data_IF_044596720994
#
_entry.id   IF_044596720994
#
_cell.length_a   1.000
_cell.length_b   1.000
_cell.length_c   1.000
_cell.angle_alpha   90.00
_cell.angle_beta   90.00
_cell.angle_gamma   90.00
#
_symmetry.space_group_name_H-M   'P 1'
#
loop_
_entity.id
_entity.type
_entity.pdbx_description
1 polymer ?
#
# COMPACT_ATOMS: atom_id res chain seq x y z
N UNK A 1 67.05 -55.21 12.91
CA UNK A 1 65.72 -55.40 13.22
C UNK A 1 64.85 -54.09 13.44
N UNK A 2 63.48 -53.89 12.83
CA UNK A 2 62.34 -52.96 12.91
C UNK A 2 61.84 -53.28 11.28
N UNK A 3 60.66 -54.37 11.04
CA UNK A 3 60.14 -54.34 10.47
C UNK A 3 59.15 -52.84 10.24
N UNK A 4 58.55 -52.32 9.50
CA UNK A 4 57.31 -51.29 9.34
C UNK A 4 56.58 -51.56 8.80
N UNK A 5 55.34 -52.13 8.54
CA UNK A 5 53.96 -52.40 7.46
C UNK A 5 53.63 -51.60 6.69
N UNK A 6 53.33 -51.84 5.24
CA UNK A 6 52.69 -51.20 4.45
C UNK A 6 51.63 -51.46 5.11
N UNK A 7 50.37 -49.93 5.27
CA UNK A 7 48.76 -50.32 5.13
C UNK A 7 48.04 -49.30 4.50
N UNK A 8 47.12 -50.13 3.74
CA UNK A 8 46.33 -49.98 2.33
C UNK A 8 45.33 -48.94 3.09
N UNK A 9 45.08 -47.60 3.46
CA UNK A 9 43.86 -46.73 3.75
C UNK A 9 42.36 -46.67 2.51
N UNK A 10 41.81 -47.57 2.51
CA UNK A 10 40.67 -46.96 1.55
C UNK A 10 40.20 -45.58 2.40
N UNK A 11 40.20 -44.64 0.86
CA UNK A 11 39.32 -43.34 0.51
C UNK A 11 38.20 -43.42 0.60
N UNK A 12 37.53 -43.42 1.68
CA UNK A 12 36.04 -43.05 1.45
C UNK A 12 35.21 -41.77 1.50
N UNK A 13 35.23 -41.45 0.42
CA UNK A 13 34.43 -39.94 0.15
C UNK A 13 33.46 -39.70 0.46
N UNK A 14 33.35 -39.36 1.97
CA UNK A 14 32.37 -38.82 2.32
C UNK A 14 32.00 -37.09 1.55
N UNK A 15 30.54 -37.66 0.46
CA UNK A 15 30.10 -36.37 -0.33
C UNK A 15 29.49 -36.04 0.59
N UNK A 16 29.62 -34.54 0.82
CA UNK A 16 28.62 -33.81 1.87
C UNK A 16 27.86 -32.99 0.43
N UNK A 17 26.45 -33.45 0.72
CA UNK A 17 25.75 -33.02 0.36
C UNK A 17 25.14 -32.23 1.14
N UNK A 18 25.49 -30.72 1.01
CA UNK A 18 24.78 -29.49 1.39
C UNK A 18 23.99 -29.42 1.11
N UNK A 19 22.78 -30.02 1.79
CA UNK A 19 21.67 -29.23 1.34
C UNK A 19 21.25 -28.11 1.84
N UNK A 20 20.87 -27.05 0.59
CA UNK A 20 20.57 -25.79 0.88
C UNK A 20 19.06 -25.48 1.63
N UNK A 21 19.57 -24.99 2.83
CA UNK A 21 18.56 -25.18 3.51
C UNK A 21 18.27 -23.71 3.58
N UNK A 22 16.89 -23.08 2.56
CA UNK A 22 16.33 -21.97 2.10
C UNK A 22 16.73 -21.05 3.50
N UNK A 23 17.53 -20.27 4.02
CA UNK A 23 17.66 -19.67 4.98
C UNK A 23 16.64 -17.88 4.64
N UNK A 24 15.49 -18.31 5.57
CA UNK A 24 14.07 -17.85 5.53
C UNK A 24 14.27 -16.74 6.31
N UNK A 25 15.07 -15.66 6.11
CA UNK A 25 15.28 -14.38 6.81
C UNK A 25 13.79 -14.18 7.13
N UNK A 26 13.79 -13.59 8.17
CA UNK A 26 12.11 -12.38 8.67
C UNK A 26 11.48 -11.81 7.39
N UNK A 27 12.54 -10.73 6.63
CA UNK A 27 12.26 -9.98 5.84
C UNK A 27 11.70 -11.00 4.96
N UNK A 28 12.57 -11.77 4.24
CA UNK A 28 11.80 -12.78 3.12
C UNK A 28 10.15 -13.34 3.49
N UNK A 29 9.76 -13.69 5.15
CA UNK A 29 8.93 -13.91 5.51
C UNK A 29 8.19 -13.00 5.43
N UNK A 30 8.39 -11.65 6.07
CA UNK A 30 7.17 -10.50 5.86
C UNK A 30 6.61 -10.35 4.28
N UNK A 31 7.79 -10.61 2.99
CA UNK A 31 7.43 -9.83 1.71
C UNK A 31 6.61 -10.88 1.67
N UNK A 32 6.62 -12.31 2.11
CA UNK A 32 5.98 -13.49 1.13
C UNK A 32 4.29 -13.14 2.05
N UNK A 33 4.14 -13.04 3.14
CA UNK A 33 3.17 -12.63 3.77
C UNK A 33 2.05 -11.15 3.00
N UNK A 34 2.81 -10.35 3.01
CA UNK A 34 2.74 -9.24 2.52
C UNK A 34 2.35 -9.43 0.96
N UNK A 35 2.81 -9.85 0.01
CA UNK A 35 2.76 -10.62 -1.01
C UNK A 35 1.34 -11.34 -1.51
N UNK A 36 1.35 -12.43 -0.57
CA UNK A 36 0.01 -13.30 -0.41
C UNK A 36 -1.17 -12.45 -0.12
N UNK A 37 -1.18 -11.68 0.75
CA UNK A 37 -2.17 -11.01 1.41
C UNK A 37 -2.57 -9.74 0.28
N UNK A 38 -1.62 -8.50 -0.22
CA UNK A 38 -1.97 -8.38 -1.53
C UNK A 38 -2.47 -9.19 -2.98
N UNK A 39 -2.39 -10.59 -3.09
CA UNK A 39 -3.15 -11.23 -3.84
C UNK A 39 -3.99 -11.47 -3.48
N UNK A 40 -4.46 -11.72 -2.43
CA UNK A 40 -5.87 -12.11 -1.77
C UNK A 40 -6.86 -11.24 -1.94
N UNK A 41 -6.22 -9.74 -1.21
CA UNK A 41 -7.33 -8.76 -0.83
C UNK A 41 -6.44 -7.33 -2.15
N UNK A 42 -6.21 -7.47 -3.45
CA UNK A 42 -5.97 -6.80 -4.04
C UNK A 42 -6.24 -5.01 -3.43
N UNK A 43 -5.10 -4.11 -4.26
CA UNK A 43 -5.74 -2.80 -3.78
C UNK A 43 -6.21 -2.01 -5.27
N UNK A 44 -6.96 -1.23 -4.89
CA UNK A 44 -7.79 -0.38 -5.65
C UNK A 44 -6.86 0.34 -6.64
N UNK A 45 -7.38 0.30 -7.98
CA UNK A 45 -6.23 1.25 -8.92
C UNK A 45 -4.70 0.36 -9.18
N UNK A 46 -4.43 -0.84 -8.22
CA UNK A 46 -2.91 -1.44 -8.65
C UNK A 46 -2.66 -3.01 -9.17
N UNK A 47 -2.14 -3.45 -9.51
CA UNK A 47 -1.40 -4.56 -9.91
C UNK A 47 -0.39 -4.77 -9.54
N UNK A 48 0.18 -5.76 -8.67
CA UNK A 48 1.65 -6.27 -8.30
C UNK A 48 1.86 -7.41 -8.31
N UNK A 49 2.91 -7.30 -9.41
CA UNK A 49 3.95 -8.49 -9.83
C UNK A 49 5.34 -8.75 -8.72
N UNK A 50 6.00 -9.97 -9.24
CA UNK A 50 6.86 -10.30 -9.01
C UNK A 50 7.50 -10.01 -9.76
N UNK A 51 9.23 -9.27 -9.66
CA UNK A 51 10.24 -9.41 -10.76
C UNK A 51 11.02 -10.84 -11.52
N UNK A 52 11.10 -11.60 -10.37
CA UNK A 52 11.31 -12.47 -10.83
C UNK A 52 10.61 -13.43 -9.25
N UNK A 53 10.07 -14.99 -9.69
CA UNK A 53 9.62 -15.49 -8.55
C UNK A 53 10.84 -15.90 -7.28
N UNK A 54 11.91 -16.25 -7.77
CA UNK A 54 13.21 -16.76 -7.10
C UNK A 54 13.90 -14.63 -6.00
N UNK A 55 13.18 -13.89 -6.29
CA UNK A 55 13.40 -12.56 -5.90
C UNK A 55 12.13 -11.73 -5.17
N UNK A 56 12.11 -11.99 -3.85
CA UNK A 56 10.84 -11.33 -3.50
C UNK A 56 11.04 -9.81 -2.92
N UNK A 57 12.36 -9.42 -3.32
CA UNK A 57 12.87 -7.40 -2.88
C UNK A 57 12.52 -7.09 -4.06
N UNK A 58 11.86 -7.17 -5.08
CA UNK A 58 11.63 -6.18 -6.37
C UNK A 58 10.76 -6.88 -6.67
N UNK A 59 9.93 -5.86 -6.66
CA UNK A 59 8.08 -6.01 -7.37
C UNK A 59 8.07 -4.75 -8.46
N UNK A 60 6.91 -5.36 -9.27
CA UNK A 60 6.42 -4.35 -9.93
C UNK A 60 5.43 -4.22 -9.96
N UNK A 61 5.22 -2.95 -9.94
CA UNK A 61 3.49 -1.99 -9.49
C UNK A 61 2.94 -1.35 -10.59
N UNK A 62 1.64 -1.74 -11.24
CA UNK A 62 0.96 -1.00 -12.34
C UNK A 62 0.08 -0.24 -11.54
N UNK A 63 -0.51 0.80 -11.44
CA UNK A 63 -1.04 1.93 -10.99
C UNK A 63 -1.79 2.58 -12.46
N UNK A 64 -3.55 1.69 -12.25
CA UNK A 64 -4.45 2.89 -12.81
C UNK A 64 -4.64 4.56 -12.53
N UNK A 65 -5.00 5.32 -13.47
CA UNK A 65 -4.89 6.94 -12.42
C UNK A 65 -6.61 6.29 -12.29
N UNK A 66 -7.03 7.13 -10.64
CA UNK A 66 -8.07 6.98 -10.27
C UNK A 66 -9.09 7.98 -10.90
N UNK A 67 -10.33 7.60 -11.14
CA UNK A 67 -11.45 8.47 -11.80
C UNK A 67 -11.85 9.84 -11.22
N UNK A 68 -12.26 10.85 -11.74
CA UNK A 68 -12.31 12.21 -11.35
C UNK A 68 -10.95 12.63 -10.80
N UNK A 69 -9.74 12.27 -11.79
CA UNK A 69 -8.34 12.94 -11.41
C UNK A 69 -7.85 13.35 -12.67
N UNK A 70 -6.81 14.62 -12.69
CA UNK A 70 -5.94 14.43 -13.81
C UNK A 70 -5.17 12.81 -14.45
N UNK A 71 -4.89 12.00 -13.74
CA UNK A 71 -4.80 11.00 -14.07
C UNK A 71 -5.59 9.68 -14.57
N UNK A 72 -6.89 9.99 -14.46
CA UNK A 72 -8.12 9.40 -15.06
C UNK A 72 -7.76 8.67 -16.71
N UNK A 73 -8.02 7.03 -16.54
CA UNK A 73 -7.60 6.09 -17.96
C UNK A 73 -5.97 6.20 -18.49
N UNK A 74 -5.05 6.88 -17.59
CA UNK A 74 -3.74 6.68 -17.33
C UNK A 74 -3.24 5.11 -16.97
N UNK A 75 -2.21 4.82 -16.98
CA UNK A 75 -1.79 3.35 -16.95
C UNK A 75 -0.02 3.85 -16.66
N UNK A 76 0.63 3.99 -15.33
CA UNK A 76 1.49 3.84 -14.68
C UNK A 76 2.28 3.03 -14.42
N UNK A 77 3.77 2.50 -14.36
CA UNK A 77 4.54 1.53 -13.99
C UNK A 77 5.45 2.28 -13.09
N UNK A 78 6.04 1.30 -12.03
CA UNK A 78 7.14 1.45 -10.65
C UNK A 78 7.44 0.25 -10.07
N UNK A 79 8.37 0.53 -10.07
CA UNK A 79 9.69 -0.45 -8.83
C UNK A 79 9.33 -0.49 -7.42
N UNK A 80 9.09 -1.24 -6.82
CA UNK A 80 8.97 -1.27 -5.55
C UNK A 80 10.70 -2.11 -5.45
N UNK A 81 11.56 -1.57 -4.39
CA UNK A 81 12.60 -2.40 -3.85
C UNK A 81 13.09 -1.97 -2.85
N UNK A 82 12.93 -3.50 -1.93
CA UNK A 82 12.79 -3.62 -0.93
C UNK A 82 14.53 -4.21 -0.76
N UNK A 83 14.64 -3.37 1.51
CA UNK A 83 15.89 -3.87 1.43
C UNK A 83 16.23 -4.97 2.84
N UNK A 84 16.95 -5.66 2.41
CA UNK A 84 17.62 -7.19 3.30
C UNK A 84 16.70 -7.02 4.56
N UNK A 85 16.62 -5.64 4.93
CA UNK A 85 15.94 -5.27 6.54
C UNK A 85 15.14 -5.06 6.89
N UNK A 86 14.20 -5.05 5.56
CA UNK A 86 12.60 -5.04 5.63
C UNK A 86 11.86 -5.85 7.06
N UNK A 87 10.86 -5.24 7.68
CA UNK A 87 10.48 -3.93 7.61
C UNK A 87 11.17 -2.84 8.52
N UNK A 88 12.26 -3.22 8.49
CA UNK A 88 12.88 -2.25 9.52
C UNK A 88 13.61 -1.16 8.44
N UNK A 89 13.78 -1.20 7.70
CA UNK A 89 14.25 0.13 6.37
C UNK A 89 12.83 -0.25 5.41
N UNK A 90 12.35 1.35 4.98
CA UNK A 90 11.79 1.20 4.11
C UNK A 90 12.06 0.98 2.49
N UNK A 91 11.06 0.40 1.95
CA UNK A 91 11.47 0.62 0.47
C UNK A 91 11.79 1.72 -0.59
N UNK A 92 12.36 1.32 -1.59
CA UNK A 92 12.04 2.42 -2.35
C UNK A 92 11.08 1.87 -3.65
N UNK A 93 10.32 3.50 -3.75
CA UNK A 93 9.47 3.42 -5.27
C UNK A 93 9.82 4.47 -6.31
N UNK A 94 9.64 3.80 -7.29
CA UNK A 94 10.48 4.61 -8.71
C UNK A 94 9.43 4.01 -9.13
N UNK A 95 8.93 5.52 -10.35
CA UNK A 95 8.26 5.47 -11.12
C UNK A 95 9.25 5.07 -12.43
N UNK A 96 8.64 3.75 -13.47
CA UNK A 96 9.25 3.57 -14.75
C UNK A 96 8.85 4.54 -15.65
N UNK A 97 7.15 4.98 -15.70
CA UNK A 97 6.96 5.53 -16.41
C UNK A 97 7.31 7.24 -16.03
N UNK A 98 7.59 7.88 -17.02
CA UNK A 98 7.96 9.09 -16.99
C UNK A 98 7.02 10.08 -16.04
N UNK A 99 7.01 10.23 -15.24
CA UNK A 99 5.93 11.31 -14.72
C UNK A 99 6.41 12.93 -14.30
N UNK A 100 5.82 13.85 -14.56
CA UNK A 100 5.96 15.15 -13.91
C UNK A 100 4.66 15.82 -13.04
N UNK A 101 5.51 15.79 -11.61
CA UNK A 101 5.08 15.92 -10.23
C UNK A 101 5.55 16.54 -9.24
N UNK A 102 5.19 17.08 -8.53
CA UNK A 102 5.60 18.04 -7.38
C UNK A 102 6.34 16.84 -6.26
N UNK A 103 6.55 15.69 -6.48
CA UNK A 103 6.48 15.06 -5.37
C UNK A 103 7.65 13.69 -5.93
N UNK A 104 7.70 13.86 -7.11
CA UNK A 104 8.44 12.48 -8.20
C UNK A 104 9.68 13.17 -8.54
N UNK A 105 10.97 13.07 -8.33
CA UNK A 105 12.08 13.32 -8.78
C UNK A 105 12.06 12.98 -10.50
N UNK A 106 13.31 13.31 -11.31
CA UNK A 106 13.29 13.38 -12.69
C UNK A 106 13.71 11.82 -12.76
N UNK A 107 14.51 11.31 -12.26
CA UNK A 107 14.88 10.06 -12.28
C UNK A 107 13.57 8.94 -11.81
N UNK A 108 12.50 9.61 -11.55
CA UNK A 108 11.16 8.46 -11.36
C UNK A 108 11.08 8.74 -9.39
N UNK A 109 11.75 8.93 -8.96
CA UNK A 109 12.02 8.41 -7.28
C UNK A 109 10.97 9.28 -6.30
N UNK A 110 10.12 8.35 -5.94
CA UNK A 110 8.82 9.05 -5.22
C UNK A 110 9.20 9.67 -3.87
N UNK A 111 9.30 10.71 -3.39
CA UNK A 111 9.29 11.49 -2.53
C UNK A 111 8.05 11.80 -1.29
N UNK A 112 8.06 10.40 -0.53
CA UNK A 112 6.94 10.79 0.49
C UNK A 112 7.59 10.37 1.80
N UNK A 113 6.62 10.65 3.08
CA UNK A 113 7.28 11.02 4.29
C UNK A 113 7.28 9.73 4.71
N UNK A 114 6.34 8.67 4.37
CA UNK A 114 6.41 6.97 4.94
C UNK A 114 7.50 6.34 4.67
N UNK A 115 8.29 6.91 3.18
CA UNK A 115 9.35 5.93 2.66
C UNK A 115 10.59 6.41 3.23
N UNK A 116 10.52 7.64 4.33
CA UNK A 116 11.69 8.48 5.19
C UNK A 116 11.79 7.29 6.43
N UNK A 117 12.96 7.04 7.09
CA UNK A 117 12.86 7.02 8.59
C UNK A 117 12.51 8.33 9.23
N UNK A 118 12.40 7.61 10.61
CA UNK A 118 11.45 9.03 11.47
C UNK A 118 12.88 9.92 11.75
N UNK A 119 12.44 10.68 11.97
CA UNK A 119 13.83 12.34 12.19
C UNK A 119 13.24 12.11 13.92
N UNK A 120 14.44 12.60 13.98
CA UNK A 120 14.45 12.34 15.94
C UNK A 120 13.82 14.48 15.96
N UNK A 121 13.87 14.87 15.02
CA UNK A 121 13.48 16.19 15.21
C UNK A 121 12.34 16.55 16.32
N UNK A 122 11.67 16.66 17.28
CA UNK A 122 10.53 17.18 17.85
C UNK A 122 9.86 18.27 17.74
N UNK A 123 10.56 18.60 16.93
CA UNK A 123 9.58 20.66 16.14
C UNK A 123 9.10 20.66 14.70
N UNK A 124 9.27 19.17 14.08
CA UNK A 124 9.18 18.85 12.80
C UNK A 124 7.69 19.08 12.52
N UNK A 125 6.87 18.95 13.44
CA UNK A 125 5.35 18.59 13.62
C UNK A 125 4.69 17.39 12.81
N UNK A 126 5.72 16.63 12.36
CA UNK A 126 5.35 14.87 11.90
C UNK A 126 4.72 14.19 12.89
N UNK A 127 4.45 13.48 12.53
CA UNK A 127 3.17 12.15 13.05
C UNK A 127 4.18 11.26 12.95
N UNK A 128 4.32 10.04 13.63
CA UNK A 128 5.26 9.18 13.65
C UNK A 128 4.58 8.25 12.54
N UNK A 129 3.39 8.29 12.72
CA UNK A 129 2.91 7.55 11.64
C UNK A 129 2.79 7.58 9.85
N UNK A 130 3.31 8.92 10.03
CA UNK A 130 3.68 9.88 8.43
C UNK A 130 4.88 9.41 8.36
N UNK A 131 5.63 9.13 8.99
CA UNK A 131 6.95 8.43 8.23
C UNK A 131 7.32 7.16 8.67
N UNK A 132 8.57 6.25 7.99
CA UNK A 132 8.67 5.06 8.00
C UNK A 132 8.14 3.63 9.39
N UNK A 133 7.90 3.20 9.36
CA UNK A 133 8.06 2.38 11.17
C UNK A 133 8.00 1.22 10.86
N UNK A 134 8.13 -0.06 11.59
CA UNK A 134 7.69 -1.68 11.22
C UNK A 134 6.41 -2.02 11.00
N UNK A 135 5.59 -1.17 11.61
CA UNK A 135 4.09 -1.02 11.52
C UNK A 135 3.65 -0.81 9.94
N UNK A 136 4.39 0.02 9.12
CA UNK A 136 4.13 0.01 8.23
C UNK A 136 4.13 -1.23 6.74
N UNK A 137 3.36 -0.59 6.01
CA UNK A 137 3.33 -2.29 5.06
C UNK A 137 2.89 -1.58 3.54
N UNK A 138 3.23 -3.19 2.05
CA UNK A 138 3.43 -2.43 0.84
C UNK A 138 1.96 -1.45 0.97
N UNK A 139 0.47 -2.27 1.74
CA UNK A 139 -0.79 -1.37 1.17
C UNK A 139 -0.93 -0.07 1.98
N UNK A 140 0.03 0.45 2.88
CA UNK A 140 -0.42 1.24 3.53
C UNK A 140 0.96 2.96 2.18
N UNK A 141 1.79 1.91 1.80
CA UNK A 141 2.37 2.85 0.70
C UNK A 141 1.74 3.09 -0.74
N UNK A 142 1.03 2.25 -1.46
CA UNK A 142 0.34 2.34 -2.21
C UNK A 142 -0.68 3.69 -2.05
N UNK A 143 -1.86 3.37 -1.05
CA UNK A 143 -2.47 4.37 -0.70
C UNK A 143 -1.78 5.24 -0.34
N UNK A 144 -0.88 5.78 0.14
CA UNK A 144 -0.19 6.92 0.32
C UNK A 144 0.49 7.52 -1.55
N UNK A 145 0.33 6.55 -2.29
CA UNK A 145 1.21 7.12 -3.37
C UNK A 145 -0.76 7.43 -4.29
N UNK A 146 -1.27 6.69 -4.00
CA UNK A 146 -2.67 7.32 -4.90
C UNK A 146 -3.19 9.05 -4.06
N UNK A 147 -2.79 8.73 -2.64
CA UNK A 147 -3.27 10.70 -2.23
C UNK A 147 -2.42 11.70 -2.89
N UNK A 148 -1.20 10.87 -2.63
CA UNK A 148 0.01 12.36 -3.20
C UNK A 148 -0.44 12.64 -5.17
N UNK A 149 -0.40 11.71 -5.30
CA UNK A 149 -0.96 12.07 -6.98
C UNK A 149 -2.11 13.04 -7.13
N UNK A 150 -3.22 12.67 -6.10
CA UNK A 150 -4.07 13.77 -5.84
C UNK A 150 -4.07 14.77 -5.57
N UNK A 151 -2.92 15.01 -4.58
CA UNK A 151 -3.03 16.25 -3.50
C UNK A 151 -1.10 16.02 -3.21
N UNK A 152 -1.08 16.48 -4.68
CA UNK A 152 0.71 16.88 -4.27
C UNK A 152 1.37 17.31 -3.40
N UNK A 153 2.07 17.26 -2.16
CA UNK A 153 2.68 18.40 -1.14
C UNK A 153 3.54 19.50 -1.74
N UNK A 154 3.35 20.67 -2.08
CA UNK A 154 3.57 21.44 -2.63
C UNK A 154 4.57 22.15 -1.26
N UNK A 155 4.71 22.04 -0.13
CA UNK A 155 5.79 22.95 0.66
C UNK A 155 7.03 22.17 1.10
N UNK A 156 6.97 20.41 0.62
CA UNK A 156 8.58 20.31 0.54
C UNK A 156 8.60 19.27 -0.95
N UNK A 157 9.14 19.89 -2.37
CA UNK A 157 8.16 19.54 -3.70
C UNK A 157 10.26 18.99 -3.79
N UNK A 158 9.86 17.42 -4.47
CA UNK A 158 10.93 17.00 -5.40
C UNK A 158 11.09 17.15 -6.17
N UNK A 159 9.98 18.26 -7.13
CA UNK A 159 10.41 19.06 -8.47
C UNK A 159 9.67 20.27 -8.26
N UNK A 160 10.15 21.17 -7.90
CA UNK A 160 10.16 22.40 -8.11
C UNK A 160 9.58 23.23 -9.00
N UNK A 161 9.61 23.23 -10.21
CA UNK A 161 8.87 23.59 -11.65
C UNK A 161 7.74 22.90 -11.72
N UNK A 162 7.48 21.77 -11.45
CA UNK A 162 5.91 21.05 -11.29
C UNK A 162 5.29 21.55 -10.22
N UNK A 163 5.90 21.75 -9.12
CA UNK A 163 5.24 22.13 -7.60
C UNK A 163 4.65 23.81 -8.40
N UNK A 164 5.39 24.48 -8.82
CA UNK A 164 4.79 26.04 -9.41
C UNK A 164 3.71 26.01 -10.06
N UNK A 165 3.79 24.99 -10.83
CA UNK A 165 2.90 24.78 -12.26
C UNK A 165 1.65 23.91 -11.67
N UNK A 166 1.66 23.16 -10.49
CA UNK A 166 0.82 23.09 -10.00
C UNK A 166 -0.27 23.69 -9.34
N UNK A 167 0.88 24.98 -8.54
CA UNK A 167 -0.35 26.14 -7.61
C UNK A 167 -0.99 27.03 -9.09
N UNK A 168 -0.28 27.14 -9.93
CA UNK A 168 -0.70 28.02 -10.78
C UNK A 168 -2.16 27.33 -11.14
N UNK A 169 -1.89 26.13 -12.09
CA UNK A 169 -3.51 25.23 -11.75
C UNK A 169 -4.28 25.33 -11.09
N UNK A 170 -3.51 25.15 -9.87
CA UNK A 170 -5.31 25.17 -8.72
C UNK A 170 -5.39 26.28 -8.56
N UNK A 171 -4.46 27.38 -8.46
CA UNK A 171 -5.58 28.71 -8.42
C UNK A 171 -6.23 29.21 -10.05
N UNK A 172 -6.23 28.35 -11.11
CA UNK A 172 -6.80 28.76 -11.91
C UNK A 172 -6.42 29.96 -13.10
N UNK A 173 -5.00 29.84 -12.78
CA UNK A 173 -3.99 30.67 -13.17
C UNK A 173 -3.62 30.41 -14.23
N UNK A 174 -3.42 29.04 -15.17
CA UNK A 174 -2.58 28.15 -15.79
C UNK A 174 -2.73 26.69 -16.43
N UNK A 175 -3.16 26.58 -17.19
CA UNK A 175 -3.26 24.75 -17.50
C UNK A 175 -2.49 24.54 -18.25
N UNK A 176 -0.64 24.67 -18.31
CA UNK A 176 -0.01 24.32 -18.39
C UNK A 176 0.19 22.85 -17.97
N UNK A 177 0.25 22.87 -16.57
CA UNK A 177 -0.21 21.40 -15.40
C UNK A 177 -0.70 20.23 -16.04
N UNK A 178 -2.44 20.78 -15.97
CA UNK A 178 -2.86 20.04 -16.62
C UNK A 178 -2.52 19.30 -18.19
N UNK A 179 -2.51 19.84 -18.97
CA UNK A 179 -1.91 19.98 -20.12
C UNK A 179 -0.84 18.84 -20.45
N UNK A 180 0.22 18.66 -19.69
CA UNK A 180 1.27 17.77 -19.56
C UNK A 180 0.89 16.64 -18.92
N UNK A 181 0.05 16.89 -17.75
CA UNK A 181 -0.42 15.35 -17.58
C UNK A 181 -1.40 14.47 -18.18
N UNK A 182 -2.33 15.26 -18.84
CA UNK A 182 -2.86 14.72 -20.22
C UNK A 182 -2.27 14.03 -21.34
N UNK A 183 -1.04 14.47 -21.58
CA UNK A 183 -0.20 14.37 -22.99
C UNK A 183 0.46 13.02 -21.71
N UNK A 184 0.95 13.02 -20.62
CA UNK A 184 1.88 11.70 -19.85
C UNK A 184 0.28 10.48 -19.87
N UNK A 185 -0.74 11.09 -19.44
CA UNK A 185 -2.16 10.06 -19.22
C UNK A 185 -2.04 9.36 -20.87
N UNK A 186 -2.11 10.35 -21.90
CA UNK A 186 -2.41 9.37 -23.24
C UNK A 186 -1.34 8.43 -24.00
N UNK A 187 0.04 8.87 -23.21
CA UNK A 187 1.12 8.36 -23.88
C UNK A 187 1.27 6.75 -23.06
N UNK A 188 0.74 7.10 -21.76
CA UNK A 188 0.91 5.95 -20.64
C UNK A 188 -0.38 4.94 -21.02
N UNK A 189 -1.55 5.43 -21.79
CA UNK A 189 -2.86 4.27 -21.95
C UNK A 189 -1.77 3.73 -23.83
N UNK A 190 -1.45 4.05 -24.47
CA UNK A 190 -0.72 3.32 -25.44
C UNK A 190 0.17 2.59 -24.85
N UNK A 191 0.95 2.58 -24.33
CA UNK A 191 1.75 1.28 -23.61
C UNK A 191 1.07 0.55 -22.99
N UNK A 192 -0.09 0.87 -22.32
CA UNK A 192 -0.85 -0.45 -21.59
C UNK A 192 -1.38 -0.80 -22.78
N UNK A 193 -1.82 -0.58 -23.83
CA UNK A 193 -2.28 -1.08 -25.15
C UNK A 193 -1.51 -2.21 -25.91
N UNK A 194 -0.61 -1.79 -25.86
CA UNK A 194 0.73 -1.89 -26.78
C UNK A 194 1.05 -3.92 -25.42
N UNK A 195 0.85 -3.48 -24.21
CA UNK A 195 1.24 -4.34 -23.17
C UNK A 195 0.05 -5.64 -23.26
N UNK A 196 -0.90 -5.34 -23.73
CA UNK A 196 -2.56 -6.05 -23.71
C UNK A 196 -3.32 -5.50 -22.36
N UNK A 197 -2.85 -5.14 -21.15
CA UNK A 197 -3.23 -4.35 -20.05
C UNK A 197 -4.86 -3.60 -20.49
N UNK A 198 -5.62 -4.11 -19.91
CA UNK A 198 -7.22 -3.59 -20.03
C UNK A 198 -7.42 -2.49 -19.05
N UNK A 199 -7.44 -0.96 -19.32
CA UNK A 199 -7.44 0.36 -18.33
C UNK A 199 -9.13 0.23 -17.83
N UNK A 200 -9.20 0.43 -16.37
CA UNK A 200 -10.68 0.02 -16.06
C UNK A 200 -11.11 1.76 -16.86
N UNK A 201 -12.48 1.37 -16.94
CA UNK A 201 -13.27 2.63 -17.52
C UNK A 201 -14.45 3.47 -16.93
N UNK A 202 -14.61 2.24 -15.50
CA UNK A 202 -15.78 2.76 -14.90
C UNK A 202 -14.71 2.82 -13.61
N UNK A 203 -16.04 3.59 -12.48
CA UNK A 203 -15.28 3.40 -10.87
C UNK A 203 -15.76 1.69 -10.50
N UNK A 204 -16.89 1.40 -10.93
CA UNK A 204 -16.96 -0.23 -10.64
C UNK A 204 -16.00 -1.32 -11.12
N UNK A 205 -15.37 -1.06 -12.41
CA UNK A 205 -14.32 -1.72 -12.86
C UNK A 205 -12.81 -1.49 -12.08
N UNK A 206 -12.63 0.22 -11.55
CA UNK A 206 -11.90 0.24 -10.64
C UNK A 206 -11.60 -0.19 -9.64
N UNK A 207 -13.01 -0.54 -8.45
CA UNK A 207 -13.43 -1.18 -7.88
C UNK A 207 -13.32 -2.45 -7.23
N UNK A 208 -13.62 -3.25 -8.74
CA UNK A 208 -13.76 -4.65 -8.55
C UNK A 208 -13.12 -5.55 -8.15
N UNK A 209 -11.84 -5.59 -8.30
CA UNK A 209 -10.71 -5.87 -8.09
C UNK A 209 -10.63 -6.28 -6.31
N UNK A 210 -10.42 -5.21 -5.67
CA UNK A 210 -10.90 -5.26 -3.82
C UNK A 210 -12.33 -5.96 -3.26
N UNK A 211 -13.02 -5.31 -4.04
CA UNK A 211 -14.61 -5.76 -3.48
C UNK A 211 -14.26 -7.36 -3.91
N UNK A 212 -13.62 -7.87 -4.76
CA UNK A 212 -13.70 -9.31 -5.11
C UNK A 212 -12.79 -10.39 -4.08
N UNK A 213 -11.58 -9.35 -3.71
CA UNK A 213 -10.70 -9.95 -2.70
C UNK A 213 -11.67 -10.35 -1.23
N UNK A 214 -12.59 -8.63 -0.93
CA UNK A 214 -13.45 -8.65 0.63
C UNK A 214 -14.10 -9.97 0.66
N UNK A 215 -14.80 -10.20 -0.78
CA UNK A 215 -15.80 -11.46 -0.46
C UNK A 215 -14.89 -12.73 -0.87
N UNK A 216 -14.09 -12.79 -1.13
CA UNK A 216 -13.08 -14.34 -1.17
C UNK A 216 -13.37 -14.79 -2.33
N UNK A 217 -13.46 -13.61 -3.63
CA UNK A 217 -14.20 -14.90 -4.93
C UNK A 217 -12.68 -14.99 -5.76
N UNK A 218 -11.67 -14.50 -5.12
CA UNK A 218 -10.68 -14.01 -5.91
C UNK A 218 -9.38 -15.88 -5.88
N UNK A 219 -10.25 -16.67 -5.58
CA UNK A 219 -9.93 -17.76 -5.46
C UNK A 219 -10.26 -18.61 -6.75
N UNK A 220 -8.99 -18.86 -7.89
CA UNK A 220 -8.82 -19.23 -9.17
C UNK A 220 -9.24 -20.86 -9.30
N UNK A 221 -9.59 -21.14 -10.19
CA UNK A 221 -9.22 -22.01 -10.98
C UNK A 221 -8.57 -23.03 -10.79
N UNK A 222 -8.95 -24.02 -9.73
CA UNK A 222 -8.64 -25.48 -9.48
C UNK A 222 -9.79 -26.25 -9.53
N UNK A 223 -10.73 -26.88 -9.89
CA UNK A 223 -11.76 -27.51 -10.31
C UNK A 223 -12.20 -28.83 -9.31
N UNK A 224 -13.17 -28.35 -8.27
CA UNK A 224 -13.67 -29.59 -7.46
C UNK A 224 -14.94 -28.85 -6.96
N UNK A 225 -16.18 -28.50 -7.93
CA UNK A 225 -17.50 -27.98 -7.46
C UNK A 225 -17.63 -28.65 -5.94
N UNK A 226 -17.65 -27.39 -4.70
CA UNK A 226 -18.00 -27.83 -3.50
C UNK A 226 -19.78 -27.20 -4.11
N UNK A 227 -20.88 -27.68 -3.81
CA UNK A 227 -21.85 -27.66 -4.01
C UNK A 227 -22.76 -27.56 -3.02
N UNK A 228 -22.65 -26.30 -2.31
CA UNK A 228 -23.46 -25.15 -0.97
C UNK A 228 -23.39 -24.17 -1.02
N UNK A 229 -24.15 -23.46 -1.58
CA UNK A 229 -25.30 -23.17 -0.69
C UNK A 229 -26.02 -22.25 -1.57
N UNK A 230 -27.33 -22.94 -2.18
CA UNK A 230 -28.43 -22.03 -2.56
C UNK A 230 -30.06 -22.02 -1.38
N UNK A 231 -29.84 -21.00 -1.06
CA UNK A 231 -31.30 -20.77 -0.15
C UNK A 231 -30.69 -19.08 0.04
N UNK A 232 -31.88 -18.53 -0.63
CA UNK A 232 -33.39 -18.64 -0.51
C UNK A 232 -33.46 -17.48 0.65
N UNK A 233 -33.39 -16.36 0.59
CA UNK A 233 -35.11 -14.60 1.11
C UNK A 233 -35.24 -15.58 3.12
N UNK A 234 -34.75 -15.00 3.59
CA UNK A 234 -35.23 -15.31 4.82
C UNK A 234 -35.57 -13.70 4.97
N UNK A 235 -36.44 -13.18 5.42
CA UNK A 235 -37.09 -11.79 5.81
C UNK A 235 -37.11 -12.13 7.54
N UNK A 236 -36.06 -11.55 8.37
CA UNK A 236 -35.97 -11.48 9.66
C UNK A 236 -36.29 -10.14 10.15
N UNK A 237 -37.76 -10.33 10.53
CA UNK A 237 -38.48 -9.17 11.36
C UNK A 237 -38.06 -9.06 12.82
N UNK A 238 -37.25 -8.02 13.24
CA UNK A 238 -36.90 -7.46 14.20
C UNK A 238 -37.83 -6.53 15.26
N UNK A 239 -38.57 -8.03 16.01
CA UNK A 239 -39.61 -7.50 16.70
C UNK A 239 -38.79 -6.68 17.78
N UNK A 240 -39.12 -5.52 18.05
CA UNK A 240 -38.70 -4.84 19.03
C UNK A 240 -39.96 -4.70 20.12
N UNK A 241 -40.42 -5.30 20.43
CA UNK A 241 -41.79 -4.86 21.62
C UNK A 241 -40.63 -4.57 23.26
N UNK A 242 -40.26 -3.44 23.56
CA UNK A 242 -40.35 -2.92 25.04
C UNK A 242 -41.36 -2.14 24.88
N UNK A 243 -42.04 -2.19 26.32
CA UNK A 243 -43.43 -1.29 26.66
C UNK A 243 -42.79 0.11 27.42
N UNK A 244 -43.90 0.99 26.82
CA UNK A 244 -44.24 2.25 27.61
C UNK A 244 -44.17 1.58 29.21
N UNK A 245 -43.50 2.21 30.20
CA UNK A 245 -43.99 2.53 31.42
C UNK A 245 -43.23 3.88 31.97
N UNK A 246 -44.17 4.61 31.92
CA UNK A 246 -44.44 6.53 32.15
C UNK A 246 -44.22 6.10 33.54
N UNK A 247 -43.31 7.04 34.79
CA UNK A 247 -44.13 7.29 36.05
C UNK A 247 -42.85 8.47 36.28
N UNK A 248 -43.63 9.28 36.45
CA UNK A 248 -43.14 10.73 37.07
C UNK A 248 -43.11 10.53 38.68
N UNK A 249 -42.55 11.36 38.89
CA UNK A 249 -43.05 12.21 40.29
C UNK A 249 -41.82 12.88 41.13
N UNK A 250 -42.09 14.33 41.01
CA UNK A 250 -41.78 15.14 41.66
C UNK A 250 -40.65 15.44 42.55
N UNK A 251 -40.14 16.66 42.98
CA UNK A 251 -39.14 17.71 44.16
C UNK A 251 -38.62 16.71 45.13
N UNK A 252 -37.71 17.57 45.38
CA UNK A 252 -37.46 17.94 46.65
C UNK A 252 -36.08 19.21 46.55
N UNK A 253 -36.26 20.84 46.45
CA UNK A 253 -35.61 21.61 47.15
C UNK A 253 -34.75 21.53 48.34
N UNK A 254 -33.72 22.71 48.55
CA UNK A 254 -33.10 23.23 49.12
C UNK A 254 -31.95 23.33 50.14
N UNK A 255 -30.93 24.03 49.12
CA UNK A 255 -30.22 25.38 49.95
C UNK A 255 -29.49 24.43 50.99
N UNK A 256 -28.06 25.25 50.62
CA UNK A 256 -27.26 26.19 51.65
C UNK A 256 -26.39 26.46 51.03
N UNK A 257 -25.74 27.56 51.81
CA UNK A 257 -25.10 28.79 51.25
C UNK A 257 -23.48 28.36 52.22
N UNK A 258 -22.42 28.99 51.63
CA UNK A 258 -21.29 28.81 51.58
C UNK A 258 -19.87 29.79 51.50
N UNK A 259 -20.23 31.06 51.16
CA UNK A 259 -19.24 32.22 51.17
C UNK A 259 -18.18 32.23 52.04
N UNK A 260 -17.08 32.51 51.74
CA UNK A 260 -15.55 32.77 52.15
C UNK A 260 -14.87 33.39 51.02
N UNK A 261 -14.42 35.06 52.14
CA UNK A 261 -14.25 36.02 51.81
C UNK A 261 -12.51 36.12 51.65
N UNK A 262 -11.87 37.11 51.13
CA UNK A 262 -10.86 37.91 51.01
C UNK A 262 -9.36 37.56 51.74
N UNK A 263 -8.26 38.10 51.71
CA UNK A 263 -6.99 38.77 52.72
C UNK A 263 -6.17 37.68 52.68
N UNK A 264 -4.78 37.90 52.34
CA UNK A 264 -3.72 38.22 52.40
C UNK A 264 -2.67 38.36 51.28
#
# INVERSE_FOLDING_TARGET
MSQTRQTSGLTTSTSHYTSSRSSNSPSIKALQLEYAKLQKEPVEGFTVKLDDDSNLYKWHVGIFGPPDTLYEGGYFKADMEFPTTYPFAPPKVRFLTKMWHPNIYENGEVCISILHPPTEDPQSGEHPSERWNPTQNVRTILMSIISLLNEPNCSSPANVDASVMYRKYKENKDNEYETIIKKQVNESRLVAEQEGITIPKTLDDYVAPSRAGALGLNNGKNGKKSAYNTLSSHEDDVDLGIDDDDDQMADMADDDDGSYDESD
#
